data_IF_231906483308
#
_entry.id   IF_231906483308
#
_cell.length_a   1.000
_cell.length_b   1.000
_cell.length_c   1.000
_cell.angle_alpha   90.00
_cell.angle_beta   90.00
_cell.angle_gamma   90.00
#
_symmetry.space_group_name_H-M   'P 1'
#
loop_
_entity.id
_entity.type
_entity.pdbx_description
1 polymer ?
#
# COMPACT_ATOMS: atom_id res chain seq x y z
N UNK A 1 -14.78 -0.27 6.43
CA UNK A 1 -13.97 0.51 7.60
C UNK A 1 -13.09 1.32 6.70
N UNK A 2 -13.17 2.55 6.96
CA UNK A 2 -12.13 4.05 7.04
C UNK A 2 -10.77 3.49 7.21
N UNK A 3 -10.28 4.08 6.38
CA UNK A 3 -8.71 3.65 6.31
C UNK A 3 -8.01 4.55 7.19
N UNK A 4 -7.42 3.79 8.34
CA UNK A 4 -6.50 4.78 9.73
C UNK A 4 -5.57 5.78 8.91
N UNK A 5 -5.37 6.92 9.69
CA UNK A 5 -4.68 7.82 9.36
C UNK A 5 -3.22 8.13 9.93
N UNK A 6 -2.30 8.22 10.07
CA UNK A 6 -0.63 7.79 10.48
C UNK A 6 -1.01 8.46 11.61
N UNK A 7 -2.31 9.28 11.82
CA UNK A 7 -1.65 9.62 13.56
C UNK A 7 -2.70 8.74 14.51
N UNK A 8 -3.29 7.93 14.33
CA UNK A 8 -4.00 6.97 14.44
C UNK A 8 -3.06 6.00 14.44
N UNK A 9 -2.68 5.43 13.99
CA UNK A 9 -1.43 4.51 14.26
C UNK A 9 -0.29 4.76 15.25
N UNK A 10 -0.09 6.26 14.95
CA UNK A 10 0.72 6.70 16.29
C UNK A 10 0.47 6.37 17.56
N UNK A 11 -1.19 7.16 17.75
CA UNK A 11 -2.12 7.05 18.92
C UNK A 11 -2.16 5.43 19.33
N UNK A 12 -2.56 4.02 18.33
CA UNK A 12 -2.32 2.83 18.63
C UNK A 12 -0.70 2.27 19.44
N UNK A 13 0.08 2.80 18.82
CA UNK A 13 1.31 2.44 18.89
C UNK A 13 1.74 2.98 20.38
N UNK A 14 1.28 4.02 20.21
CA UNK A 14 2.12 4.82 22.01
C UNK A 14 0.60 4.30 23.17
N UNK A 15 0.12 3.66 22.64
CA UNK A 15 -1.20 3.27 23.93
C UNK A 15 -0.45 2.21 24.59
N UNK A 16 -0.37 1.04 23.12
CA UNK A 16 0.20 -0.01 23.57
C UNK A 16 1.75 -0.15 24.06
N UNK A 17 2.68 0.53 23.74
CA UNK A 17 4.04 1.02 24.47
C UNK A 17 3.18 1.48 25.99
N UNK A 18 2.69 2.16 26.17
CA UNK A 18 2.06 2.41 27.90
C UNK A 18 1.21 1.06 28.61
N UNK A 19 1.50 0.16 27.76
CA UNK A 19 0.88 -1.10 28.59
C UNK A 19 -0.62 -1.77 28.51
N UNK A 20 -1.41 -0.94 27.45
CA UNK A 20 -2.44 -1.12 27.33
C UNK A 20 -2.79 -2.08 26.69
N UNK A 21 -3.86 -3.34 27.21
CA UNK A 21 -4.29 -4.59 26.21
C UNK A 21 -4.76 -3.75 24.67
N UNK A 22 -4.50 -4.58 23.83
CA UNK A 22 -5.05 -4.49 22.50
C UNK A 22 -6.48 -4.15 22.57
N UNK A 23 -7.17 -4.88 23.72
CA UNK A 23 -8.85 -4.91 23.23
C UNK A 23 -8.98 -3.83 24.22
N UNK A 24 -8.58 -3.34 25.05
CA UNK A 24 -8.14 -1.89 25.81
C UNK A 24 -8.18 -0.63 24.81
N UNK A 25 -7.09 -0.69 24.01
CA UNK A 25 -7.13 0.23 22.97
C UNK A 25 -8.05 -0.22 21.69
N UNK A 26 -8.32 -1.16 21.40
CA UNK A 26 -9.88 -1.41 20.65
C UNK A 26 -11.38 -0.27 21.11
N UNK A 27 -11.40 -0.84 22.15
CA UNK A 27 -12.66 0.08 23.43
C UNK A 27 -12.46 1.64 22.83
N UNK A 28 -11.34 1.90 23.64
CA UNK A 28 -10.61 3.58 23.54
C UNK A 28 -11.03 4.21 22.52
N UNK A 29 -10.44 3.61 21.22
CA UNK A 29 -10.51 4.01 20.11
C UNK A 29 -11.63 4.39 19.50
N UNK A 30 -12.73 2.87 19.76
CA UNK A 30 -13.46 2.73 18.39
C UNK A 30 -13.16 1.95 17.48
N UNK A 31 -12.29 1.02 17.23
CA UNK A 31 -11.57 0.10 16.50
C UNK A 31 -11.89 -0.67 16.72
N UNK A 32 -11.92 -1.58 15.38
CA UNK A 32 -12.02 -3.47 15.74
C UNK A 32 -10.42 -4.05 15.90
N UNK A 33 -10.10 -4.74 17.01
CA UNK A 33 -9.38 -5.24 17.51
C UNK A 33 -8.31 -5.89 16.91
N UNK A 34 -8.99 -6.47 15.49
CA UNK A 34 -7.98 -7.07 14.16
C UNK A 34 -7.30 -6.17 13.81
N UNK A 35 -7.55 -4.28 13.94
CA UNK A 35 -6.82 -3.66 13.21
C UNK A 35 -6.26 -2.89 13.90
N UNK A 36 -6.30 -3.06 14.99
CA UNK A 36 -4.68 -2.80 16.55
C UNK A 36 -4.00 -3.79 16.06
N UNK A 37 -4.26 -5.24 16.04
CA UNK A 37 -3.12 -6.41 15.68
C UNK A 37 -2.26 -6.28 14.39
N UNK A 38 -2.99 -5.93 13.43
CA UNK A 38 -2.47 -5.53 12.36
C UNK A 38 -1.28 -4.56 11.99
N UNK A 39 -1.69 -3.38 13.10
CA UNK A 39 -1.49 -2.04 13.02
C UNK A 39 0.08 -2.06 13.60
N UNK A 40 -0.19 -2.95 15.49
CA UNK A 40 1.19 -3.31 15.71
C UNK A 40 2.06 -4.25 15.41
N UNK A 41 1.44 -4.96 14.45
CA UNK A 41 2.51 -6.05 13.97
C UNK A 41 3.37 -5.71 13.28
N UNK A 42 2.88 -4.32 11.69
CA UNK A 42 3.02 -4.21 10.81
C UNK A 42 3.96 -3.03 11.38
N UNK A 43 4.05 -2.01 12.96
CA UNK A 43 4.98 -1.37 13.26
C UNK A 43 5.89 -2.26 13.65
N UNK A 44 6.11 -3.48 14.87
CA UNK A 44 7.32 -4.14 15.07
C UNK A 44 7.76 -4.60 13.28
N UNK A 45 7.39 -5.00 12.56
CA UNK A 45 7.97 -5.67 11.46
C UNK A 45 8.73 -4.29 10.82
N UNK A 46 8.42 -3.07 10.77
CA UNK A 46 9.10 -1.74 9.66
C UNK A 46 9.34 -0.60 10.69
N UNK A 47 9.32 -0.61 12.23
CA UNK A 47 9.53 0.53 12.56
C UNK A 47 8.76 2.07 12.19
N UNK A 48 7.69 1.43 11.63
CA UNK A 48 7.15 2.49 10.53
C UNK A 48 5.45 2.62 10.97
N UNK A 49 5.37 3.94 11.16
CA UNK A 49 3.73 4.26 11.48
C UNK A 49 3.04 4.40 10.11
N UNK A 50 3.44 4.47 8.88
CA UNK A 50 3.44 4.34 7.42
C UNK A 50 2.74 3.33 7.04
N UNK A 51 1.51 3.61 6.47
CA UNK A 51 1.07 2.50 5.43
C UNK A 51 2.04 1.83 4.51
N UNK A 52 2.55 0.23 4.22
CA UNK A 52 2.91 -0.14 3.14
C UNK A 52 2.40 0.01 1.60
N UNK A 53 3.11 0.85 1.13
CA UNK A 53 2.45 0.62 -0.68
C UNK A 53 1.82 -0.61 -0.75
N UNK A 54 0.80 -0.40 -1.31
CA UNK A 54 0.07 -1.44 -1.89
C UNK A 54 0.74 -1.79 -2.71
N UNK A 55 1.12 -3.39 -3.29
CA UNK A 55 1.73 -3.69 -4.38
C UNK A 55 0.93 -3.18 -5.81
N UNK A 56 -0.15 -2.61 -5.73
CA UNK A 56 -0.49 -1.83 -7.36
C UNK A 56 -0.79 -3.79 -7.99
N UNK A 57 -1.82 -2.89 -9.17
CA UNK A 57 -1.82 -4.34 -9.96
C UNK A 57 -0.33 -4.56 -11.15
N UNK A 58 -0.37 -5.93 -11.43
CA UNK A 58 0.59 -6.08 -12.29
C UNK A 58 1.22 -5.55 -13.82
N UNK A 59 1.99 -4.89 -14.27
CA UNK A 59 2.35 -4.50 -15.40
C UNK A 59 1.92 -5.83 -16.25
N UNK A 60 1.07 -5.27 -17.41
CA UNK A 60 0.63 -6.32 -18.69
C UNK A 60 1.49 -6.09 -19.52
N UNK A 61 2.65 -5.10 -19.78
CA UNK A 61 3.52 -5.07 -20.42
C UNK A 61 5.22 -5.41 -19.76
N UNK A 62 5.97 -5.37 -20.49
CA UNK A 62 7.66 -5.96 -20.03
C UNK A 62 8.63 -4.27 -20.38
N UNK A 63 9.30 -4.42 -19.66
CA UNK A 63 10.05 -3.12 -19.57
C UNK A 63 10.41 -2.83 -21.07
N UNK A 64 10.52 -4.21 -22.22
CA UNK A 64 11.46 -4.89 -23.46
C UNK A 64 9.83 -3.78 -24.25
N UNK A 65 8.92 -4.74 -23.98
CA UNK A 65 7.36 -4.31 -24.65
C UNK A 65 7.28 -3.04 -24.92
N UNK A 66 7.63 -2.59 -23.53
CA UNK A 66 7.31 -0.94 -23.55
C UNK A 66 8.35 0.28 -24.30
N UNK A 67 9.54 -0.21 -24.03
CA UNK A 67 10.47 0.20 -25.11
C UNK A 67 10.26 0.06 -26.52
N UNK A 68 9.60 -1.17 -27.03
CA UNK A 68 9.09 -1.27 -28.34
C UNK A 68 8.27 -0.56 -28.76
N UNK A 69 7.53 -0.06 -28.05
CA UNK A 69 6.00 0.66 -28.05
C UNK A 69 6.15 1.85 -28.16
N UNK A 70 7.10 2.65 -27.25
CA UNK A 70 7.39 3.93 -27.38
C UNK A 70 8.53 4.47 -29.13
N UNK A 71 9.22 3.53 -29.36
CA UNK A 71 10.38 3.28 -30.28
C UNK A 71 9.45 3.09 -32.03
N UNK A 72 8.64 2.30 -31.35
CA UNK A 72 7.83 2.38 -33.04
C UNK A 72 6.71 3.58 -32.93
N UNK A 73 5.84 3.97 -32.19
CA UNK A 73 5.48 5.60 -32.27
C UNK A 73 6.53 6.52 -32.54
N UNK A 74 7.63 6.43 -32.57
CA UNK A 74 8.38 7.44 -32.87
C UNK A 74 8.63 7.64 -34.55
N UNK A 75 8.95 5.96 -34.60
CA UNK A 75 9.13 5.95 -35.79
C UNK A 75 8.30 5.91 -36.87
N UNK A 76 7.03 5.20 -36.60
CA UNK A 76 5.88 5.47 -37.54
C UNK A 76 4.63 5.56 -36.65
N UNK A 77 4.26 7.28 -36.22
CA UNK A 77 3.32 7.54 -35.54
C UNK A 77 2.13 7.60 -36.13
N UNK A 78 2.01 6.42 -36.84
CA UNK A 78 0.58 6.30 -37.87
C UNK A 78 0.38 5.04 -37.56
N UNK A 79 1.00 3.80 -37.17
CA UNK A 79 0.95 2.97 -36.75
C UNK A 79 -0.12 2.76 -36.13
N UNK A 80 -1.14 1.14 -35.76
CA UNK A 80 -1.72 1.29 -35.33
C UNK A 80 -1.50 0.37 -34.07
N UNK A 81 -2.34 0.75 -32.51
CA UNK A 81 -1.92 -0.12 -31.62
C UNK A 81 -1.50 -1.74 -31.94
N UNK A 82 -2.71 -2.05 -32.50
CA UNK A 82 -2.47 -3.60 -32.68
C UNK A 82 -1.57 -4.57 -33.69
N UNK A 83 -0.83 -3.49 -33.98
CA UNK A 83 0.60 -4.19 -34.64
C UNK A 83 1.54 -3.87 -33.91
N UNK A 84 2.08 -3.21 -32.83
CA UNK A 84 2.89 -3.01 -31.75
C UNK A 84 2.86 -3.65 -30.73
N UNK A 85 2.06 -3.89 -30.09
CA UNK A 85 1.84 -4.75 -28.50
C UNK A 85 0.82 -5.80 -28.65
N UNK A 86 1.22 -6.44 -27.81
CA UNK A 86 -0.42 -7.38 -27.11
C UNK A 86 -1.23 -6.61 -26.38
#
# INVERSE_FOLDING_TARGET
>A
MPRLTEIQSVQIVALLEAELSQSAVAIRMGINHSTVSRVFSRYQETDSYRRRPGQGRSRVTTNREDRNIVNEALRVPTRVARQIGK
#
